data_IF_133775717164
#
_entry.id   IF_133775717164
#
_cell.length_a   1.000
_cell.length_b   1.000
_cell.length_c   1.000
_cell.angle_alpha   90.00
_cell.angle_beta   90.00
_cell.angle_gamma   90.00
#
_symmetry.space_group_name_H-M   'P 1'
#
loop_
_entity.id
_entity.type
_entity.pdbx_description
1 polymer ?
#
# COMPACT_ATOMS: atom_id res chain seq x y z
N UNK A 1 -0.78 -8.68 -7.67
CA UNK A 1 -0.71 -9.76 -8.90
C UNK A 1 -1.42 -9.13 -10.38
N UNK A 2 -2.29 -8.68 -10.37
CA UNK A 2 -3.22 -8.26 -11.47
C UNK A 2 -2.07 -7.10 -12.41
N UNK A 3 -1.24 -6.07 -11.88
CA UNK A 3 -1.00 -5.11 -11.90
C UNK A 3 0.22 -5.59 -12.25
N UNK A 4 1.00 -6.78 -11.77
CA UNK A 4 2.19 -7.35 -12.57
C UNK A 4 1.75 -7.76 -13.65
N UNK A 5 1.05 -8.55 -14.31
CA UNK A 5 0.81 -9.56 -15.52
C UNK A 5 0.13 -8.13 -16.28
N UNK A 6 -0.71 -7.43 -15.86
CA UNK A 6 -0.83 -6.02 -16.81
C UNK A 6 0.48 -5.15 -17.18
N UNK A 7 1.17 -4.89 -16.47
CA UNK A 7 2.23 -4.40 -16.71
C UNK A 7 3.45 -5.20 -17.44
N UNK A 8 3.57 -6.61 -17.47
CA UNK A 8 4.17 -7.47 -17.87
C UNK A 8 4.02 -7.69 -19.71
N UNK A 9 2.33 -7.70 -19.68
CA UNK A 9 1.75 -7.38 -21.34
C UNK A 9 1.99 -6.40 -21.89
N UNK A 10 1.94 -5.17 -21.31
CA UNK A 10 2.10 -3.80 -21.59
C UNK A 10 3.75 -3.67 -22.00
N UNK A 11 4.74 -4.35 -21.85
CA UNK A 11 6.23 -4.47 -22.06
C UNK A 11 6.16 -5.00 -23.42
N UNK A 12 5.02 -5.95 -23.86
CA UNK A 12 4.81 -5.77 -25.67
C UNK A 12 4.30 -4.21 -26.68
N UNK A 13 4.09 -3.35 -26.11
CA UNK A 13 4.09 -2.32 -26.51
C UNK A 13 4.81 -0.89 -26.14
N UNK A 14 5.59 -1.26 -24.71
CA UNK A 14 5.88 -0.41 -24.22
C UNK A 14 7.29 -0.34 -23.96
N UNK A 15 8.70 0.46 -23.74
CA UNK A 15 9.80 -0.22 -23.47
C UNK A 15 10.15 0.35 -22.02
N UNK A 16 10.17 -0.70 -20.86
CA UNK A 16 10.50 -0.46 -19.52
C UNK A 16 11.02 -1.84 -19.07
N UNK A 17 12.20 -1.54 -18.40
CA UNK A 17 12.31 -2.99 -17.27
C UNK A 17 10.70 -2.91 -15.97
N UNK A 18 11.00 -4.14 -15.18
CA UNK A 18 10.08 -4.45 -14.79
C UNK A 18 10.53 -5.42 -13.71
N UNK A 19 10.14 -4.84 -12.25
CA UNK A 19 11.15 -5.62 -11.06
C UNK A 19 9.83 -6.11 -10.11
N UNK A 20 9.84 -6.91 -9.62
CA UNK A 20 8.47 -7.21 -8.64
C UNK A 20 9.23 -6.88 -7.11
N UNK A 21 8.29 -6.51 -6.16
CA UNK A 21 8.78 -6.19 -4.52
C UNK A 21 7.67 -7.09 -3.69
N UNK A 22 8.06 -7.72 -3.10
CA UNK A 22 7.29 -8.27 -1.72
C UNK A 22 7.79 -7.89 -0.19
N UNK A 23 6.80 -7.49 0.20
CA UNK A 23 7.70 -7.39 1.24
C UNK A 23 6.65 -8.52 2.62
N UNK A 24 6.85 -9.27 3.41
CA UNK A 24 6.70 -9.93 4.39
C UNK A 24 6.70 -9.28 6.09
N UNK A 25 5.46 -9.34 6.63
CA UNK A 25 5.60 -8.35 7.96
C UNK A 25 5.58 -9.65 9.03
N UNK A 26 5.61 -10.75 8.57
CA UNK A 26 6.29 -11.84 9.96
C UNK A 26 4.50 -11.88 10.75
N UNK A 27 3.42 -11.69 10.14
CA UNK A 27 1.82 -12.34 10.05
C UNK A 27 1.76 -13.66 10.30
N UNK A 28 1.91 -14.18 11.81
CA UNK A 28 2.09 -15.90 12.09
C UNK A 28 1.00 -16.78 11.29
N UNK A 29 0.84 -17.51 10.50
CA UNK A 29 -0.07 -18.66 9.77
C UNK A 29 -0.89 -17.62 8.53
N UNK A 30 -0.75 -16.23 8.31
CA UNK A 30 -1.61 -15.44 7.14
C UNK A 30 -0.92 -15.58 6.06
N UNK A 31 0.71 -15.31 6.12
CA UNK A 31 1.65 -14.51 4.88
C UNK A 31 2.00 -16.05 3.92
N UNK A 32 2.58 -17.16 4.54
CA UNK A 32 3.16 -18.14 3.74
C UNK A 32 2.43 -18.38 2.53
N UNK A 33 1.05 -18.18 2.43
CA UNK A 33 0.70 -18.57 0.89
C UNK A 33 0.82 -17.11 0.21
N UNK A 34 0.59 -16.10 0.79
CA UNK A 34 0.59 -14.83 0.17
C UNK A 34 2.02 -15.11 -0.73
N UNK A 35 2.92 -14.79 0.27
CA UNK A 35 4.65 -14.93 -0.42
C UNK A 35 4.19 -16.01 -1.66
N UNK A 36 3.90 -17.28 -1.52
CA UNK A 36 4.32 -18.17 -2.48
C UNK A 36 3.65 -17.36 -3.86
N UNK A 37 2.14 -17.51 -3.22
CA UNK A 37 1.44 -16.52 -4.72
C UNK A 37 2.59 -15.87 -5.41
N UNK A 38 3.32 -14.73 -4.55
CA UNK A 38 3.81 -13.65 -4.97
C UNK A 38 5.31 -14.40 -5.72
N UNK A 39 5.61 -15.31 -5.27
CA UNK A 39 7.16 -16.21 -6.26
C UNK A 39 6.45 -16.78 -7.48
N UNK A 40 5.31 -17.57 -7.47
CA UNK A 40 4.83 -18.21 -8.20
C UNK A 40 4.78 -17.45 -9.65
N UNK A 41 3.44 -16.28 -8.88
CA UNK A 41 3.66 -15.28 -10.70
C UNK A 41 4.70 -14.93 -11.19
N UNK A 42 5.43 -13.96 -10.27
CA UNK A 42 6.99 -13.63 -10.81
C UNK A 42 7.69 -14.42 -11.57
N UNK A 43 8.11 -15.65 -11.24
CA UNK A 43 8.06 -16.64 -12.10
C UNK A 43 7.78 -17.14 -13.15
N UNK A 44 6.45 -17.11 -13.15
CA UNK A 44 5.53 -17.55 -14.17
C UNK A 44 5.88 -16.72 -15.25
N UNK A 45 5.58 -15.10 -14.63
CA UNK A 45 6.00 -14.28 -15.75
C UNK A 45 7.56 -13.85 -16.15
N UNK A 46 8.60 -14.45 -15.64
CA UNK A 46 9.95 -14.31 -15.72
C UNK A 46 10.47 -12.13 -15.63
N UNK A 47 9.67 -12.49 -13.94
CA UNK A 47 10.09 -11.01 -13.63
C UNK A 47 10.66 -11.47 -12.50
N UNK A 48 11.76 -10.46 -12.20
CA UNK A 48 12.61 -10.44 -10.54
C UNK A 48 11.99 -10.18 -9.90
N UNK A 49 11.97 -10.96 -8.43
CA UNK A 49 11.26 -10.85 -7.71
C UNK A 49 12.39 -10.40 -6.41
N UNK A 50 12.21 -9.30 -5.89
CA UNK A 50 13.10 -8.49 -4.76
C UNK A 50 11.86 -9.06 -3.26
N UNK A 51 12.18 -10.32 -2.59
CA UNK A 51 11.76 -10.18 -1.46
C UNK A 51 12.42 -9.52 -0.33
N UNK A 52 11.23 -8.57 0.81
CA UNK A 52 11.67 -8.01 1.85
C UNK A 52 11.26 -8.62 3.58
N UNK A 53 11.17 -8.32 3.96
CA UNK A 53 10.96 -8.66 5.69
C UNK A 53 10.79 -7.48 6.63
N UNK A 54 9.93 -7.61 7.16
CA UNK A 54 10.07 -6.15 8.60
C UNK A 54 11.34 -7.40 9.41
N UNK A 55 11.44 -8.40 9.75
CA UNK A 55 12.28 -9.25 10.16
C UNK A 55 13.93 -8.78 10.15
N UNK A 56 13.75 -8.83 8.70
CA UNK A 56 15.36 -8.11 8.02
C UNK A 56 15.66 -6.73 7.73
N UNK A 57 14.66 -6.26 7.59
CA UNK A 57 15.01 -4.76 7.45
C UNK A 57 14.99 -3.77 8.60
N UNK A 58 14.28 -4.37 9.59
CA UNK A 58 13.49 -3.62 10.62
C UNK A 58 13.79 -3.70 11.96
N UNK A 59 14.12 -5.46 12.43
CA UNK A 59 14.59 -5.94 13.71
C UNK A 59 13.79 -6.79 13.81
N UNK A 60 12.19 -6.40 13.68
CA UNK A 60 10.76 -7.36 14.36
C UNK A 60 9.86 -7.28 12.85
N UNK A 61 9.01 -8.54 13.81
CA UNK A 61 8.12 -8.42 13.09
C UNK A 61 6.86 -7.72 13.08
N UNK A 62 5.71 -7.36 12.77
CA UNK A 62 4.54 -7.32 12.95
C UNK A 62 3.40 -7.50 14.13
N UNK A 63 3.82 -9.24 14.36
CA UNK A 63 3.36 -9.78 15.05
C UNK A 63 3.90 -9.44 16.79
N UNK A 64 5.44 -8.70 16.80
CA UNK A 64 6.02 -8.36 18.02
C UNK A 64 5.77 -7.34 18.33
N UNK A 65 5.21 -6.06 17.82
CA UNK A 65 5.01 -4.53 17.90
C UNK A 65 3.14 -4.29 17.61
N UNK A 66 2.56 -5.21 17.44
CA UNK A 66 1.28 -4.32 17.07
C UNK A 66 0.37 -4.18 18.11
N UNK A 67 0.79 -4.76 19.43
CA UNK A 67 -0.26 -4.49 20.64
C UNK A 67 0.06 -3.00 21.11
N UNK A 68 1.26 -2.93 20.86
CA UNK A 68 1.15 -1.16 21.23
C UNK A 68 0.71 0.10 20.42
N UNK A 69 0.11 -0.40 19.11
CA UNK A 69 -0.84 0.50 18.17
C UNK A 69 -2.45 -0.26 19.00
N UNK A 70 -3.10 1.23 18.54
CA UNK A 70 -4.50 1.17 18.30
C UNK A 70 -5.09 0.21 17.12
N UNK A 71 -4.24 -0.07 16.05
CA UNK A 71 -4.29 -0.81 14.89
C UNK A 71 -3.09 -1.57 14.77
N UNK A 72 -2.78 -2.69 14.22
CA UNK A 72 -1.97 -3.08 13.79
C UNK A 72 -1.90 -2.70 12.23
N UNK A 73 -2.55 -2.16 11.50
CA UNK A 73 -2.23 -1.59 9.97
C UNK A 73 -1.77 -0.03 9.71
N UNK A 74 -1.29 0.50 11.38
CA UNK A 74 -0.59 2.14 11.40
C UNK A 74 0.37 1.65 11.70
N UNK A 75 1.51 0.65 12.16
CA UNK A 75 2.83 0.62 12.00
C UNK A 75 3.07 -0.64 10.52
N UNK A 76 2.27 -1.61 10.34
CA UNK A 76 2.65 -2.20 9.04
C UNK A 76 2.03 -1.18 7.84
N UNK A 77 1.47 -0.35 7.65
CA UNK A 77 1.29 0.66 6.95
C UNK A 77 2.72 1.58 6.82
N UNK A 78 3.11 2.24 7.90
CA UNK A 78 4.46 2.99 8.05
C UNK A 78 5.83 2.53 7.71
N UNK A 79 6.24 0.89 7.97
CA UNK A 79 7.22 0.39 7.87
C UNK A 79 7.09 -0.24 6.61
N UNK A 80 6.08 -1.03 6.14
CA UNK A 80 5.89 -1.41 4.00
C UNK A 80 5.96 -0.10 3.49
N UNK A 81 5.55 0.68 3.63
CA UNK A 81 5.72 1.83 2.83
C UNK A 81 7.36 2.26 2.22
N UNK A 82 7.76 2.47 3.63
CA UNK A 82 9.36 2.28 3.64
C UNK A 82 10.15 1.97 2.82
N UNK A 83 9.67 0.44 3.39
CA UNK A 83 10.83 -0.61 3.03
C UNK A 83 10.64 -0.37 1.51
N UNK A 84 9.49 -0.25 0.79
CA UNK A 84 8.91 -0.36 -1.01
C UNK A 84 9.68 0.61 -1.09
N UNK A 85 9.40 1.70 -0.49
CA UNK A 85 10.08 2.83 -0.84
C UNK A 85 11.91 3.17 -1.30
N UNK A 86 12.65 2.67 -0.12
CA UNK A 86 13.72 2.74 0.02
C UNK A 86 14.26 1.39 -1.15
N UNK A 87 13.33 0.20 -1.65
CA UNK A 87 13.93 -0.61 -2.18
C UNK A 87 13.78 -0.47 -3.55
N UNK A 88 12.67 0.46 -3.79
CA UNK A 88 12.75 1.07 -4.97
C UNK A 88 13.90 1.93 -5.33
N UNK A 89 14.02 2.69 -4.82
CA UNK A 89 14.70 3.77 -4.60
C UNK A 89 16.36 3.41 -5.43
N UNK A 90 17.01 1.75 -4.00
CA UNK A 90 17.84 1.42 -4.73
C UNK A 90 18.24 0.52 -5.49
N UNK A 91 17.29 0.04 -6.51
CA UNK A 91 17.66 -0.46 -7.65
C UNK A 91 17.53 0.48 -8.60
N UNK A 92 17.14 1.92 -8.20
CA UNK A 92 17.14 2.96 -9.65
C UNK A 92 15.63 2.50 -9.91
N UNK A 93 14.31 2.60 -9.73
CA UNK A 93 13.27 2.54 -10.59
C UNK A 93 12.35 4.07 -10.27
N UNK A 94 12.10 4.22 -11.43
CA UNK A 94 11.70 5.61 -12.25
C UNK A 94 10.38 5.46 -11.20
N UNK A 95 9.19 4.20 -11.01
CA UNK A 95 7.88 4.37 -10.30
C UNK A 95 7.54 3.17 -9.31
N UNK A 96 6.63 3.26 -8.47
CA UNK A 96 5.85 2.36 -7.88
C UNK A 96 5.03 1.75 -8.21
N UNK A 97 4.54 0.96 -9.05
CA UNK A 97 3.42 0.88 -9.51
C UNK A 97 2.89 -0.11 -8.12
N UNK A 98 1.21 0.11 -8.10
CA UNK A 98 0.72 -0.46 -6.85
C UNK A 98 -1.40 -1.31 -7.25
N UNK A 99 -1.55 -2.03 -6.58
CA UNK A 99 -2.54 -2.81 -6.63
C UNK A 99 -3.80 -2.19 -6.70
N UNK A 100 -3.91 -0.68 -6.31
CA UNK A 100 -5.04 -0.29 -5.66
C UNK A 100 -6.44 0.06 -6.88
N UNK A 101 -7.28 -0.31 -6.58
CA UNK A 101 -8.60 -0.55 -7.40
C UNK A 101 -9.33 0.62 -7.22
N UNK A 102 -10.39 0.27 -8.13
CA UNK A 102 -11.18 1.66 -7.81
C UNK A 102 -12.48 1.79 -6.65
N UNK A 103 -12.01 0.53 -5.88
CA UNK A 103 -13.09 0.49 -4.45
C UNK A 103 -11.78 0.95 -3.40
N UNK A 104 -10.78 0.42 -3.77
CA UNK A 104 -9.57 1.06 -2.60
C UNK A 104 -9.10 2.64 -2.94
N UNK A 105 -9.59 3.10 -3.77
CA UNK A 105 -9.75 4.95 -3.82
C UNK A 105 -10.80 5.39 -2.95
N UNK A 106 -12.09 4.93 -3.72
CA UNK A 106 -13.35 5.81 -3.46
C UNK A 106 -13.68 5.27 -1.55
N UNK A 107 -13.00 4.32 -0.95
CA UNK A 107 -12.65 4.08 0.10
C UNK A 107 -12.17 5.21 1.27
N UNK A 108 -10.50 5.36 0.36
CA UNK A 108 -9.54 6.05 0.73
C UNK A 108 -10.45 7.32 0.68
N UNK A 109 -10.74 8.24 -0.11
CA UNK A 109 -11.71 9.29 -0.32
C UNK A 109 -12.63 9.48 0.86
N UNK A 110 -13.70 8.61 0.70
CA UNK A 110 -14.56 8.47 1.99
C UNK A 110 -14.12 8.63 3.20
N UNK A 111 -13.27 7.94 3.16
CA UNK A 111 -12.24 8.21 4.76
C UNK A 111 -11.88 9.32 5.04
N UNK A 112 -11.60 9.97 3.92
CA UNK A 112 -10.79 11.16 4.32
C UNK A 112 -11.30 12.62 4.41
N UNK A 113 -12.46 11.89 3.27
CA UNK A 113 -13.29 13.03 3.30
C UNK A 113 -14.44 12.94 4.71
N UNK A 114 -14.50 11.98 5.65
CA UNK A 114 -15.75 12.31 6.68
C UNK A 114 -14.65 12.51 7.76
N UNK A 115 -13.48 11.99 7.73
CA UNK A 115 -12.54 13.09 8.72
C UNK A 115 -11.98 14.52 8.59
N UNK A 116 -12.82 14.95 7.38
CA UNK A 116 -12.28 16.84 6.74
C UNK A 116 -10.91 16.88 6.53
N UNK A 117 -9.76 15.66 6.39
CA UNK A 117 -8.75 16.10 6.10
C UNK A 117 -8.44 16.20 4.68
N UNK A 118 -8.93 17.46 3.96
CA UNK A 118 -8.74 18.21 2.63
C UNK A 118 -7.40 17.74 2.40
N UNK A 119 -6.54 18.21 3.17
CA UNK A 119 -4.79 18.07 2.30
C UNK A 119 -4.59 16.74 2.11
N UNK A 120 -5.24 15.89 2.74
CA UNK A 120 -4.98 14.67 1.62
C UNK A 120 -5.48 14.09 0.42
N UNK A 121 -6.50 14.65 -0.16
CA UNK A 121 -6.97 14.91 -1.65
C UNK A 121 -6.03 15.12 -2.47
N UNK A 122 -5.07 16.17 -1.79
CA UNK A 122 -3.57 16.49 -3.17
C UNK A 122 -2.90 15.27 -3.38
N UNK A 123 -2.84 14.17 -2.39
CA UNK A 123 -1.98 13.09 -2.43
C UNK A 123 -2.99 11.70 -3.61
N UNK A 124 -3.65 11.69 -3.70
CA UNK A 124 -4.87 11.18 -5.03
C UNK A 124 -4.82 11.44 -6.52
N UNK A 125 -4.73 10.30 -7.10
CA UNK A 125 -4.77 10.41 -8.22
C UNK A 125 -3.91 9.23 -9.11
N UNK A 126 -4.09 8.82 -10.29
CA UNK A 126 -3.70 7.52 -10.77
C UNK A 126 -2.09 7.47 -10.59
N UNK A 127 -1.34 8.86 -10.82
CA UNK A 127 -0.16 8.99 -10.87
C UNK A 127 -0.29 10.41 -9.74
N UNK A 128 1.51 10.01 -8.64
CA UNK A 128 1.46 11.33 -7.97
C UNK A 128 2.74 11.55 -8.16
N UNK A 129 2.48 13.13 -8.24
CA UNK A 129 4.14 13.70 -8.71
C UNK A 129 5.33 13.30 -7.78
N UNK A 130 6.28 14.00 -8.58
CA UNK A 130 7.89 14.02 -7.80
C UNK A 130 8.11 14.62 -6.84
N UNK A 131 7.99 14.69 -5.61
CA UNK A 131 7.73 15.81 -4.81
C UNK A 131 9.20 15.87 -3.61
N UNK A 132 9.97 14.75 -4.20
CA UNK A 132 11.32 14.54 -3.49
C UNK A 132 12.06 14.05 -4.09
N UNK A 133 13.43 13.99 -4.28
CA UNK A 133 14.21 13.06 -5.52
C UNK A 133 14.87 11.70 -4.98
N UNK A 134 14.73 11.88 -3.54
CA UNK A 134 14.55 10.20 -2.73
C UNK A 134 12.97 9.73 -2.63
N UNK A 135 11.76 10.51 -3.32
CA UNK A 135 10.80 9.24 -2.98
C UNK A 135 10.26 9.17 -4.21
N UNK A 136 10.31 7.91 -4.55
CA UNK A 136 9.85 7.26 -6.02
C UNK A 136 8.36 7.22 -6.18
N UNK A 137 7.58 8.08 -7.27
CA UNK A 137 6.62 8.28 -7.59
C UNK A 137 5.60 6.82 -7.60
N UNK A 138 4.47 7.48 -7.13
CA UNK A 138 3.37 5.72 -7.27
C UNK A 138 2.57 5.90 -8.51
N UNK A 139 2.56 5.21 -9.09
CA UNK A 139 1.08 4.82 -10.10
C UNK A 139 0.13 3.51 -10.15
N UNK A 140 -0.69 4.07 -9.85
CA UNK A 140 -2.11 2.85 -9.95
C UNK A 140 -2.87 2.47 -11.04
N UNK A 141 -2.23 1.58 -11.94
CA UNK A 141 -2.41 1.01 -13.04
C UNK A 141 -4.10 0.45 -13.15
N UNK A 142 -4.51 0.03 -11.87
CA UNK A 142 -5.80 -0.30 -11.55
C UNK A 142 -6.63 1.04 -11.04
N UNK A 143 -6.44 2.14 -11.20
CA UNK A 143 -7.30 3.00 -10.11
C UNK A 143 -8.84 3.38 -10.82
N UNK A 144 -9.17 2.87 -11.80
CA UNK A 144 -10.67 2.80 -12.63
C UNK A 144 -10.84 1.57 -13.25
N UNK A 145 -10.54 0.72 -12.26
CA UNK A 145 -10.90 -0.90 -11.90
C UNK A 145 -12.21 -1.09 -10.74
N UNK A 146 -12.54 -1.44 -11.15
CA UNK A 146 -13.49 -2.06 -9.99
C UNK A 146 -13.06 -3.27 -8.86
N UNK A 147 -12.92 -3.79 -7.88
CA UNK A 147 -12.29 -4.89 -7.05
C UNK A 147 -13.13 -6.03 -7.67
N UNK A 148 -14.37 -6.29 -7.87
CA UNK A 148 -14.83 -7.23 -8.60
C UNK A 148 -14.54 -7.82 -9.62
N UNK A 149 -13.59 -6.81 -10.42
CA UNK A 149 -13.26 -6.64 -12.17
C UNK A 149 -11.58 -7.72 -11.69
N UNK A 150 -10.96 -7.08 -11.11
CA UNK A 150 -9.78 -8.06 -10.51
C UNK A 150 -9.82 -9.55 -9.84
N UNK A 151 -10.96 -9.52 -9.09
CA UNK A 151 -10.95 -10.48 -9.09
C UNK A 151 -11.69 -11.68 -9.66
N UNK A 152 -12.34 -11.20 -10.27
CA UNK A 152 -13.22 -12.21 -11.58
C UNK A 152 -11.79 -11.94 -12.80
N UNK A 153 -10.91 -10.99 -13.00
CA UNK A 153 -9.88 -11.58 -14.11
C UNK A 153 -9.09 -12.09 -13.37
N UNK A 154 -8.96 -12.49 -12.21
CA UNK A 154 -7.81 -13.84 -11.49
C UNK A 154 -8.70 -15.27 -11.39
N UNK A 155 -9.63 -15.06 -10.71
CA UNK A 155 -10.39 -16.79 -11.50
C UNK A 155 -10.53 -16.96 -12.78
N UNK A 156 -11.01 -16.11 -14.02
CA UNK A 156 -10.80 -16.30 -15.34
C UNK A 156 -9.87 -17.23 -16.19
N UNK A 157 -8.77 -16.57 -15.15
CA UNK A 157 -7.39 -16.77 -15.54
C UNK A 157 -6.72 -18.04 -15.17
N UNK A 158 -6.93 -18.48 -14.10
CA UNK A 158 -6.66 -19.27 -13.02
C UNK A 158 -5.65 -18.89 -12.47
N UNK A 159 -5.00 -17.51 -11.60
CA UNK A 159 -3.67 -17.14 -11.01
C UNK A 159 -4.13 -17.25 -9.76
N UNK A 160 -3.08 -18.24 -9.41
CA UNK A 160 -2.75 -17.82 -8.03
C UNK A 160 -3.12 -16.97 -7.35
N UNK A 161 -3.72 -17.05 -6.53
CA UNK A 161 -3.85 -15.48 -5.97
C UNK A 161 -4.13 -16.00 -4.04
N UNK A 162 -3.28 -14.81 -3.23
CA UNK A 162 -3.99 -15.30 -2.08
C UNK A 162 -5.15 -14.68 -2.06
N UNK A 163 -6.13 -15.08 -1.20
CA UNK A 163 -7.55 -14.90 -0.82
C UNK A 163 -8.03 -14.40 0.31
N UNK A 164 -6.76 -15.45 1.58
CA UNK A 164 -7.22 -14.49 2.62
C UNK A 164 -7.07 -13.11 3.30
N UNK A 165 -8.10 -12.91 4.13
CA UNK A 165 -8.22 -11.05 4.51
C UNK A 165 -7.28 -11.56 5.86
N UNK A 166 -6.32 -10.12 5.72
CA UNK A 166 -5.44 -10.15 6.86
C UNK A 166 -6.14 -9.95 8.18
N UNK A 167 -5.93 -10.76 9.22
CA UNK A 167 -6.76 -11.06 10.55
C UNK A 167 -6.70 -9.43 11.04
N UNK A 168 -5.94 -8.86 11.11
CA UNK A 168 -5.71 -7.51 11.65
C UNK A 168 -6.69 -6.16 11.25
N UNK A 169 -6.84 -6.81 9.83
CA UNK A 169 -8.06 -5.68 9.20
C UNK A 169 -9.55 -5.63 9.10
N UNK A 170 -10.41 -6.48 9.85
CA UNK A 170 -11.61 -6.33 10.14
C UNK A 170 -12.36 -5.22 10.87
N UNK A 171 -10.84 -4.80 12.20
CA UNK A 171 -11.76 -3.47 12.99
C UNK A 171 -11.61 -2.49 11.87
N UNK A 172 -11.21 -2.26 11.18
CA UNK A 172 -10.71 -0.67 10.44
C UNK A 172 -11.79 -0.11 9.69
N UNK A 173 -11.73 1.26 10.00
CA UNK A 173 -12.68 2.43 9.54
C UNK A 173 -13.14 1.72 7.97
N UNK A 174 -12.15 1.45 7.52
CA UNK A 174 -12.02 0.87 6.02
C UNK A 174 -13.09 -0.34 5.33
N UNK A 175 -12.66 -1.40 6.85
CA UNK A 175 -13.88 -2.40 6.16
C UNK A 175 -15.07 -2.02 6.33
N UNK A 176 -15.54 -1.42 6.85
CA UNK A 176 -16.63 -1.01 7.49
C UNK A 176 -17.46 -0.25 5.93
N UNK A 177 -16.62 0.86 5.68
CA UNK A 177 -17.16 1.33 4.36
C UNK A 177 -17.37 0.57 3.33
N UNK A 178 -16.10 -0.67 3.12
CA UNK A 178 -16.01 -1.77 2.16
C UNK A 178 -17.29 -1.97 2.16
N UNK A 179 -18.26 -2.83 3.36
CA UNK A 179 -19.02 -3.44 3.21
C UNK A 179 -19.98 -2.77 3.07
N UNK A 180 -19.94 -1.16 3.34
CA UNK A 180 -21.19 -0.02 2.84
C UNK A 180 -21.19 -0.23 1.61
N UNK A 181 -20.45 -0.06 0.86
CA UNK A 181 -20.35 0.23 -0.45
C UNK A 181 -20.48 -0.65 -1.35
N UNK A 182 -20.01 -2.49 -0.62
CA UNK A 182 -20.74 -3.98 -1.53
C UNK A 182 -22.30 -3.53 -1.12
N UNK A 183 -22.87 -3.34 -0.10
CA UNK A 183 -24.26 -3.93 -0.17
C UNK A 183 -25.16 -2.46 -0.80
N UNK A 184 -24.56 -1.30 -0.67
CA UNK A 184 -25.44 -0.69 -1.98
C UNK A 184 -24.65 -0.76 -3.56
N UNK A 185 -23.91 -0.68 -3.54
CA UNK A 185 -23.40 -0.88 -5.13
C UNK A 185 -24.62 -2.49 -5.60
N UNK A 186 -24.92 -3.53 -4.92
CA UNK A 186 -25.90 -4.38 -4.81
C UNK A 186 -27.45 -4.06 -5.41
N UNK A 187 -27.62 -3.00 -4.41
CA UNK A 187 -28.78 -2.45 -4.16
C UNK A 187 -29.08 -1.24 -5.57
N UNK A 188 -28.10 -0.39 -5.84
CA UNK A 188 -28.09 0.32 -6.83
C UNK A 188 -27.10 0.51 -7.43
N UNK A 189 -26.55 -0.49 -8.74
CA UNK A 189 -25.61 -0.61 -9.61
C UNK A 189 -25.50 0.97 -10.27
N UNK A 190 -23.88 0.94 -10.34
CA UNK A 190 -23.60 1.92 -10.57
C UNK A 190 -22.55 2.90 -9.55
N UNK A 191 -23.40 3.01 -8.30
CA UNK A 191 -22.85 3.86 -6.83
C UNK A 191 -21.44 4.41 -7.08
N UNK A 192 -20.61 3.23 -6.99
CA UNK A 192 -18.85 2.83 -7.13
C UNK A 192 -18.49 3.96 -7.54
N UNK A 193 -19.33 3.78 -9.48
CA UNK A 193 -18.45 4.38 -10.45
C UNK A 193 -19.11 6.17 -10.13
N UNK A 194 -20.38 6.51 -9.88
CA UNK A 194 -20.67 7.66 -9.29
C UNK A 194 -20.05 8.55 -8.48
N UNK A 195 -19.24 7.84 -7.29
CA UNK A 195 -18.93 8.21 -6.48
C UNK A 195 -17.39 8.78 -6.77
N UNK A 196 -16.82 8.02 -7.60
CA UNK A 196 -15.09 7.80 -8.23
C UNK A 196 -15.35 8.76 -9.24
N UNK A 197 -16.19 9.31 -10.43
CA UNK A 197 -17.14 10.37 -11.07
C UNK A 197 -16.94 11.79 -9.99
N UNK A 198 -17.66 11.42 -9.69
CA UNK A 198 -17.34 12.83 -8.39
C UNK A 198 -16.51 13.41 -7.42
N UNK A 199 -15.78 11.80 -7.11
CA UNK A 199 -14.23 12.39 -6.51
C UNK A 199 -13.23 12.59 -7.69
N UNK A 200 -13.13 12.32 -8.65
CA UNK A 200 -12.32 12.70 -10.14
C UNK A 200 -12.77 14.49 -9.74
N UNK A 201 -13.99 14.65 -10.25
CA UNK A 201 -14.04 16.35 -10.15
C UNK A 201 -13.82 16.75 -8.76
N UNK A 202 -13.71 16.68 -7.57
CA UNK A 202 -13.26 17.42 -6.40
C UNK A 202 -11.96 17.42 -6.74
N UNK A 203 -11.22 16.43 -7.60
CA UNK A 203 -9.40 16.27 -7.14
C UNK A 203 -8.54 17.48 -7.98
N UNK A 204 -9.47 17.66 -9.06
CA UNK A 204 -9.20 18.57 -9.85
C UNK A 204 -9.10 20.13 -9.06
N UNK A 205 -10.23 20.26 -7.64
CA UNK A 205 -9.74 21.80 -7.73
C UNK A 205 -8.75 22.10 -6.40
N UNK A 206 -8.16 20.92 -5.73
CA UNK A 206 -7.32 20.87 -4.85
C UNK A 206 -5.45 20.57 -5.49
N UNK A 207 -5.31 21.10 -6.40
CA UNK A 207 -3.92 20.35 -6.77
C UNK A 207 -3.23 21.46 -6.84
N UNK A 208 -2.66 22.44 -6.36
CA UNK A 208 -2.20 23.85 -5.90
C UNK A 208 -1.76 23.71 -4.19
N UNK A 209 -1.33 22.41 -3.65
CA UNK A 209 -0.91 22.52 -2.59
C UNK A 209 0.64 22.06 -2.26
N UNK A 210 1.71 23.00 -2.45
CA UNK A 210 3.30 23.02 -2.64
C UNK A 210 3.39 22.27 -1.20
N UNK A 211 3.81 20.77 -1.13
CA UNK A 211 4.79 20.46 0.69
C UNK A 211 6.09 20.04 0.09
N UNK A 212 6.78 21.01 0.53
CA UNK A 212 8.59 20.80 0.76
C UNK A 212 8.28 19.68 1.72
N UNK A 213 9.59 18.27 1.55
CA UNK A 213 9.31 17.63 2.13
C UNK A 213 11.04 17.50 2.55
N UNK A 214 11.64 17.30 4.11
CA UNK A 214 12.07 17.44 4.63
C UNK A 214 13.37 15.92 4.32
N UNK A 215 14.85 15.77 5.06
CA UNK A 215 15.06 14.72 5.05
C UNK A 215 15.37 14.41 6.62
N UNK A 216 14.97 12.80 6.98
CA UNK A 216 14.98 12.45 8.27
C UNK A 216 16.36 12.79 9.21
N UNK A 217 16.60 12.92 10.34
CA UNK A 217 17.41 13.43 10.35
C UNK A 217 18.43 12.05 11.16
N UNK A 218 17.46 10.72 11.32
CA UNK A 218 18.21 9.25 11.74
C UNK A 218 18.69 8.65 10.77
N UNK A 219 17.19 8.63 9.66
CA UNK A 219 17.19 7.76 8.91
C UNK A 219 17.63 8.49 7.38
N UNK A 220 17.72 9.52 7.00
CA UNK A 220 17.72 10.51 5.61
C UNK A 220 16.57 10.16 5.00
N UNK A 221 15.87 9.67 4.97
CA UNK A 221 14.00 9.45 4.24
C UNK A 221 13.57 10.65 4.29
N UNK A 222 13.09 10.70 3.16
CA UNK A 222 11.68 12.17 3.05
C UNK A 222 11.08 11.97 4.09
N UNK A 223 10.56 12.74 4.78
CA UNK A 223 9.61 13.34 5.74
C UNK A 223 9.23 14.96 5.97
N UNK A 224 7.95 14.69 6.52
CA UNK A 224 7.62 16.39 6.66
C UNK A 224 7.47 16.68 8.20
N UNK A 225 8.28 16.55 8.75
CA UNK A 225 8.87 16.50 9.90
C UNK A 225 10.39 16.52 10.39
N UNK A 226 10.87 16.15 11.24
CA UNK A 226 12.48 16.42 11.47
C UNK A 226 12.77 14.63 11.99
N UNK A 227 12.09 13.96 12.10
CA UNK A 227 11.92 12.44 12.28
C UNK A 227 10.90 11.79 11.52
N UNK A 228 11.20 10.85 10.68
CA UNK A 228 10.12 9.99 10.00
C UNK A 228 9.25 9.10 11.15
N UNK A 229 7.89 9.16 10.41
CA UNK A 229 7.61 8.25 11.40
C UNK A 229 7.65 6.95 11.53
N UNK A 230 8.41 6.29 10.60
CA UNK A 230 9.46 4.85 10.94
C UNK A 230 10.17 4.73 12.23
N UNK A 231 11.12 5.61 11.85
CA UNK A 231 12.19 6.40 13.10
C UNK A 231 11.48 6.44 14.52
N UNK A 232 10.58 7.35 14.44
CA UNK A 232 9.53 7.38 15.70
C UNK A 232 8.98 6.28 16.32
N UNK A 233 8.55 5.53 15.69
CA UNK A 233 7.71 4.21 15.58
C UNK A 233 8.83 2.87 16.48
N UNK A 234 10.17 3.33 15.74
CA UNK A 234 11.37 2.17 16.46
C UNK A 234 11.68 2.89 17.52
N UNK A 235 12.01 4.10 18.07
CA UNK A 235 12.34 4.37 19.17
C UNK A 235 11.50 3.97 20.62
N UNK A 236 9.85 4.09 19.73
CA UNK A 236 9.28 3.56 20.93
C UNK A 236 9.05 2.18 20.95
N UNK A 237 9.38 1.27 20.20
CA UNK A 237 9.77 0.02 20.36
C UNK A 237 10.70 -0.50 21.15
N UNK A 238 11.56 0.12 21.34
CA UNK A 238 12.85 -0.19 21.42
C UNK A 238 12.92 -0.06 23.07
N UNK A 239 12.24 1.13 23.51
CA UNK A 239 12.06 1.37 24.69
C UNK A 239 11.07 0.29 25.18
N UNK A 240 10.63 -0.23 24.93
CA UNK A 240 9.38 -1.09 25.53
C UNK A 240 10.31 -2.25 25.34
N UNK A 241 11.05 -3.30 25.33
CA UNK A 241 11.85 -3.92 25.11
C UNK A 241 12.76 -3.97 26.45
N UNK A 242 13.60 -2.57 26.50
CA UNK A 242 13.94 -2.41 27.78
C UNK A 242 13.27 -2.62 29.04
N UNK A 243 12.18 -2.46 28.93
CA UNK A 243 10.85 -2.39 29.79
C UNK A 243 10.38 -4.01 30.12
N UNK A 244 10.75 -4.80 29.29
CA UNK A 244 9.99 -5.90 29.25
C UNK A 244 11.16 -7.09 29.91
N UNK A 245 12.52 -6.39 29.66
CA UNK A 245 14.03 -7.43 30.24
C UNK A 245 13.79 -7.71 31.94
N UNK A 246 12.56 -7.13 32.90
CA UNK A 246 12.98 -7.32 34.25
C UNK A 246 12.20 -7.72 35.07
N UNK A 247 11.20 -9.05 34.13
CA UNK A 247 10.24 -10.37 34.49
C UNK A 247 10.30 -11.81 34.17
N UNK A 248 11.69 -11.89 34.40
CA UNK A 248 12.23 -13.17 34.73
C UNK A 248 11.14 -14.09 35.63
#
# INVERSE_FOLDING_TARGET
>A
VLTLHALKRYQEFLDFDLVAISVDEGIKGYRSHGIDAAVNNAKDLGVELIQKSFYEDEGFALDDIYSDFKSACIPCGVFRRNILNKTAYDVGADKIATGHNLDDEIQSFLMSFARGDTIKFSKFGPELDVIHPKLVPRIKPLWNTPEKDVGLWAVLNNIDIHLEECPYSHLSLRAKIKEFLNVNEDKYPGLKNNIMESFKKILVFENDISTNLNECEICGEPTSSNICKACEIKELVSHDCESHVCDE
#
